data_IF_326264949093
#
_entry.id   IF_326264949093
#
_cell.length_a   1.000
_cell.length_b   1.000
_cell.length_c   1.000
_cell.angle_alpha   90.00
_cell.angle_beta   90.00
_cell.angle_gamma   90.00
#
_symmetry.space_group_name_H-M   'P 1'
#
loop_
_entity.id
_entity.type
_entity.pdbx_description
1 polymer ?
#
# COMPACT_ATOMS: atom_id res chain seq x y z
N UNK A 1 9.21 -62.68 20.05
CA UNK A 1 9.65 -61.26 19.83
C UNK A 1 9.20 -60.35 18.44
N UNK A 2 7.77 -59.82 18.72
CA UNK A 2 7.40 -58.65 19.12
C UNK A 2 7.09 -57.41 18.38
N UNK A 3 6.15 -57.34 17.86
CA UNK A 3 5.64 -55.61 17.24
C UNK A 3 5.04 -56.10 16.01
N UNK A 4 3.13 -55.76 16.84
CA UNK A 4 2.00 -55.58 16.08
C UNK A 4 0.80 -55.35 16.30
N UNK A 5 0.87 -54.84 17.56
CA UNK A 5 -0.59 -54.59 18.44
C UNK A 5 -0.45 -53.39 18.58
N UNK A 6 0.71 -52.62 18.22
CA UNK A 6 0.21 -50.81 18.91
C UNK A 6 -0.58 -50.20 17.64
N UNK A 7 -0.75 -50.83 16.45
CA UNK A 7 -1.81 -49.36 15.57
C UNK A 7 -2.46 -49.59 15.49
N UNK A 8 -3.56 -50.48 15.96
CA UNK A 8 -5.03 -50.42 15.53
C UNK A 8 -5.67 -49.36 17.37
N UNK A 9 -4.94 -49.61 18.19
CA UNK A 9 -5.78 -49.05 19.36
C UNK A 9 -5.26 -47.38 19.02
N UNK A 10 -4.83 -46.76 18.06
CA UNK A 10 -4.26 -45.04 18.04
C UNK A 10 -5.59 -44.49 16.50
N UNK A 11 -5.74 -45.64 15.82
CA UNK A 11 -6.65 -45.17 14.46
C UNK A 11 -8.19 -45.41 15.42
N UNK A 12 -8.39 -46.28 16.56
CA UNK A 12 -10.05 -46.50 16.47
C UNK A 12 -9.87 -45.26 17.95
N UNK A 13 -9.23 -44.71 18.18
CA UNK A 13 -8.77 -43.64 19.22
C UNK A 13 -9.43 -42.44 18.29
N UNK A 14 -8.89 -42.05 17.42
CA UNK A 14 -9.31 -41.23 16.17
C UNK A 14 -10.63 -41.08 15.60
N UNK A 15 -11.13 -42.69 15.45
CA UNK A 15 -12.33 -42.38 15.04
C UNK A 15 -13.53 -42.06 15.95
N UNK A 16 -13.08 -42.68 17.23
CA UNK A 16 -14.10 -42.06 17.94
C UNK A 16 -14.18 -40.88 18.55
N UNK A 17 -12.81 -39.68 17.94
CA UNK A 17 -12.86 -38.39 18.59
C UNK A 17 -13.28 -37.83 17.09
N UNK A 18 -13.41 -38.16 15.82
CA UNK A 18 -14.62 -37.74 14.99
C UNK A 18 -16.02 -38.09 15.39
N UNK A 19 -16.29 -39.06 15.73
CA UNK A 19 -17.35 -39.31 16.40
C UNK A 19 -18.25 -38.19 17.37
N UNK A 20 -17.58 -38.14 18.12
CA UNK A 20 -17.60 -36.94 19.83
C UNK A 20 -17.72 -35.48 18.84
N UNK A 21 -16.60 -35.25 18.16
CA UNK A 21 -17.02 -33.97 17.24
C UNK A 21 -18.17 -33.63 16.64
N UNK A 22 -18.44 -34.77 15.70
CA UNK A 22 -19.73 -34.99 14.86
C UNK A 22 -21.07 -34.73 16.12
N UNK A 23 -21.12 -35.31 16.73
CA UNK A 23 -22.01 -35.16 18.18
C UNK A 23 -22.19 -33.44 18.39
N UNK A 24 -20.93 -33.21 19.03
CA UNK A 24 -20.76 -31.85 19.33
C UNK A 24 -21.01 -30.24 18.12
N UNK A 25 -21.38 -30.94 17.21
CA UNK A 25 -21.53 -30.06 15.68
C UNK A 25 -23.03 -30.26 16.07
N UNK A 26 -23.25 -31.42 15.77
CA UNK A 26 -25.27 -31.59 15.73
C UNK A 26 -25.88 -30.82 17.17
N UNK A 27 -25.34 -30.82 18.66
CA UNK A 27 -25.72 -29.95 19.82
C UNK A 27 -25.59 -28.60 19.29
N UNK A 28 -24.45 -28.13 18.77
CA UNK A 28 -24.23 -26.72 18.19
C UNK A 28 -25.11 -25.93 17.33
N UNK A 29 -25.63 -27.21 16.61
CA UNK A 29 -26.44 -26.97 15.17
C UNK A 29 -28.06 -26.17 16.20
N UNK A 30 -28.31 -27.42 16.81
CA UNK A 30 -29.61 -27.20 17.68
C UNK A 30 -29.71 -26.27 18.66
N UNK A 31 -29.04 -25.80 19.24
CA UNK A 31 -28.86 -24.64 20.14
C UNK A 31 -28.74 -23.64 19.20
N UNK A 32 -28.74 -23.42 17.94
CA UNK A 32 -28.68 -22.37 17.22
C UNK A 32 -27.41 -21.46 17.02
N UNK A 33 -26.18 -22.15 17.66
CA UNK A 33 -24.68 -21.25 18.07
C UNK A 33 -24.26 -21.50 16.28
N UNK A 34 -24.51 -22.80 15.82
CA UNK A 34 -23.62 -23.25 14.44
C UNK A 34 -24.63 -23.27 13.38
N UNK A 35 -24.48 -22.55 12.40
CA UNK A 35 -24.98 -22.87 10.97
C UNK A 35 -24.69 -23.61 10.48
N UNK A 36 -25.90 -24.76 9.52
CA UNK A 36 -25.14 -25.71 8.51
C UNK A 36 -24.41 -25.48 7.82
N UNK A 37 -23.23 -26.23 7.64
CA UNK A 37 -22.09 -25.50 6.38
C UNK A 37 -22.66 -26.07 5.14
N UNK A 38 -23.40 -25.56 4.29
CA UNK A 38 -23.95 -25.56 2.85
C UNK A 38 -22.68 -25.44 2.32
N UNK A 39 -21.51 -25.80 2.36
CA UNK A 39 -21.01 -26.21 1.19
C UNK A 39 -21.35 -27.38 0.16
N UNK A 40 -22.13 -26.87 -0.43
CA UNK A 40 -22.45 -27.81 -1.76
C UNK A 40 -21.65 -27.94 -2.13
N UNK A 41 -20.94 -29.43 -1.73
CA UNK A 41 -19.99 -29.91 -3.21
C UNK A 41 -19.95 -29.49 -4.43
N UNK A 42 -19.68 -28.65 -5.01
CA UNK A 42 -19.98 -28.47 -6.19
C UNK A 42 -19.15 -29.63 -6.81
N UNK A 43 -19.75 -30.37 -7.47
CA UNK A 43 -19.14 -31.31 -8.94
C UNK A 43 -18.27 -30.93 -9.46
N UNK A 44 -16.62 -30.85 -9.15
CA UNK A 44 -15.65 -30.57 -9.75
C UNK A 44 -15.85 -30.89 -11.22
N UNK A 45 -16.92 -30.38 -11.80
CA UNK A 45 -17.09 -30.68 -13.15
C UNK A 45 -15.30 -29.95 -14.12
N UNK A 46 -14.81 -30.39 -14.43
CA UNK A 46 -13.78 -30.61 -14.99
C UNK A 46 -13.74 -29.04 -15.87
N UNK A 47 -13.13 -28.12 -15.36
CA UNK A 47 -13.39 -26.83 -15.96
C UNK A 47 -12.63 -27.05 -17.18
N UNK A 48 -13.38 -27.20 -18.28
CA UNK A 48 -12.38 -26.85 -20.10
C UNK A 48 -11.82 -25.58 -19.67
N UNK A 49 -10.87 -25.33 -19.33
CA UNK A 49 -10.16 -24.09 -19.30
C UNK A 49 -10.68 -23.23 -20.59
N UNK A 50 -11.34 -22.22 -20.41
CA UNK A 50 -11.62 -21.30 -21.83
C UNK A 50 -10.00 -20.48 -21.70
N UNK A 51 -9.30 -20.50 -22.59
CA UNK A 51 -8.25 -19.06 -22.69
C UNK A 51 -8.72 -17.82 -22.38
N UNK A 52 -8.22 -17.57 -20.84
CA UNK A 52 -8.30 -16.08 -20.78
C UNK A 52 -7.47 -15.16 -22.01
N UNK A 53 -8.05 -15.06 -22.16
CA UNK A 53 -7.78 -13.79 -23.07
C UNK A 53 -6.45 -12.54 -22.90
N UNK A 54 -6.70 -12.32 -21.27
CA UNK A 54 -5.90 -11.62 -20.77
C UNK A 54 -4.24 -12.14 -20.31
N UNK A 55 -4.70 -13.70 -20.31
CA UNK A 55 -3.38 -14.38 -19.93
C UNK A 55 -2.46 -14.79 -21.36
N UNK A 56 -3.50 -15.25 -22.38
CA UNK A 56 -2.75 -15.13 -23.96
C UNK A 56 -2.08 -13.81 -24.04
N UNK A 57 -2.17 -12.49 -24.02
CA UNK A 57 -2.06 -11.27 -24.42
C UNK A 57 -0.80 -10.83 -23.14
N UNK A 58 -0.73 -11.28 -22.05
CA UNK A 58 1.03 -11.28 -21.69
C UNK A 58 2.28 -11.73 -22.38
N UNK A 59 2.70 -10.62 -22.87
CA UNK A 59 4.12 -11.15 -23.81
C UNK A 59 5.17 -11.46 -22.61
N UNK A 60 5.08 -11.22 -21.96
CA UNK A 60 6.55 -11.20 -21.18
C UNK A 60 6.96 -12.75 -20.48
N UNK A 61 8.18 -13.00 -20.50
CA UNK A 61 8.62 -14.37 -20.43
C UNK A 61 8.64 -14.67 -18.72
N UNK A 62 8.63 -15.99 -18.45
CA UNK A 62 8.35 -15.92 -17.35
C UNK A 62 10.04 -16.39 -16.63
N UNK A 63 11.06 -16.41 -17.60
CA UNK A 63 12.69 -15.63 -17.02
C UNK A 63 13.03 -14.86 -16.69
N UNK A 64 11.76 -13.89 -17.37
CA UNK A 64 11.96 -12.29 -16.62
C UNK A 64 11.58 -11.51 -15.57
N UNK A 65 10.28 -12.73 -15.17
CA UNK A 65 9.70 -12.39 -13.96
C UNK A 65 10.55 -13.45 -12.66
N UNK A 66 11.25 -12.73 -11.94
CA UNK A 66 11.80 -13.06 -10.48
C UNK A 66 11.67 -12.70 -9.39
N UNK A 67 11.18 -11.49 -9.33
CA UNK A 67 10.60 -10.71 -7.83
C UNK A 67 9.10 -10.25 -7.94
N UNK A 68 8.84 -9.81 -6.88
CA UNK A 68 7.46 -9.46 -7.28
C UNK A 68 7.26 -7.84 -7.45
N UNK A 69 8.47 -7.12 -7.74
CA UNK A 69 9.26 -5.90 -8.12
C UNK A 69 9.25 -5.96 -9.56
N UNK A 70 9.68 -7.28 -10.50
CA UNK A 70 9.22 -7.28 -12.54
C UNK A 70 7.43 -7.09 -12.31
N UNK A 71 6.91 -7.60 -11.48
CA UNK A 71 4.98 -7.53 -11.73
C UNK A 71 5.27 -5.89 -12.40
N UNK A 72 5.77 -4.91 -11.80
CA UNK A 72 5.57 -3.49 -11.11
C UNK A 72 6.75 -3.23 -12.67
N UNK A 73 7.31 -3.78 -12.98
CA UNK A 73 8.37 -2.75 -13.92
C UNK A 73 7.80 -2.97 -15.27
N UNK A 74 7.32 -4.90 -15.49
CA UNK A 74 6.42 -5.11 -16.67
C UNK A 74 4.99 -4.50 -17.05
N UNK A 75 4.56 -3.94 -15.96
CA UNK A 75 3.51 -3.16 -16.04
C UNK A 75 1.77 -4.86 -15.99
N UNK A 76 2.11 -5.77 -15.42
CA UNK A 76 1.55 -6.64 -15.09
C UNK A 76 0.12 -6.61 -14.20
N UNK A 77 -0.44 -6.46 -15.06
CA UNK A 77 -1.42 -5.84 -13.86
C UNK A 77 -3.25 -7.05 -13.89
N UNK A 78 -2.63 -8.25 -13.89
CA UNK A 78 -3.65 -9.41 -14.24
C UNK A 78 -4.60 -9.83 -12.73
N UNK A 79 -4.95 -10.07 -11.83
CA UNK A 79 -5.58 -10.58 -10.54
C UNK A 79 -4.46 -11.55 -10.22
N UNK A 80 -4.55 -11.65 -8.52
CA UNK A 80 -3.52 -12.60 -8.26
C UNK A 80 -3.72 -14.02 -8.64
N UNK A 81 -5.01 -14.18 -8.94
CA UNK A 81 -5.81 -16.00 -9.02
C UNK A 81 -5.36 -15.86 -10.45
N UNK A 82 -5.44 -14.88 -11.53
CA UNK A 82 -5.05 -14.94 -12.94
C UNK A 82 -3.27 -15.10 -12.88
N UNK A 83 -2.60 -14.09 -11.84
CA UNK A 83 -1.30 -14.47 -12.20
C UNK A 83 -0.88 -15.69 -11.87
N UNK A 84 -1.48 -16.69 -10.65
CA UNK A 84 -1.22 -17.92 -10.20
C UNK A 84 -1.25 -18.70 -11.41
N UNK A 85 -2.37 -18.96 -12.24
CA UNK A 85 -2.54 -19.71 -13.17
C UNK A 85 -1.85 -19.16 -14.44
N UNK A 86 -1.41 -17.96 -14.83
CA UNK A 86 -0.31 -18.02 -15.88
C UNK A 86 1.20 -18.52 -15.21
N UNK A 87 1.61 -18.02 -14.05
CA UNK A 87 2.31 -19.23 -13.82
C UNK A 87 2.62 -20.56 -13.48
N UNK A 88 1.59 -20.73 -13.43
CA UNK A 88 1.07 -22.89 -13.72
C UNK A 88 1.14 -22.94 -14.98
N UNK A 89 0.86 -22.18 -15.77
CA UNK A 89 0.76 -22.21 -16.91
C UNK A 89 2.34 -22.53 -17.86
N UNK A 90 3.15 -20.96 -17.44
CA UNK A 90 4.38 -21.03 -18.12
C UNK A 90 5.42 -21.92 -17.39
N UNK A 91 5.71 -22.39 -16.76
CA UNK A 91 6.13 -23.56 -15.22
C UNK A 91 5.68 -25.14 -15.73
N UNK A 92 5.01 -25.56 -16.42
CA UNK A 92 4.02 -26.61 -16.31
C UNK A 92 5.16 -27.84 -17.07
N UNK A 93 6.45 -27.39 -17.47
CA UNK A 93 7.29 -28.22 -18.25
C UNK A 93 8.56 -27.79 -18.07
N UNK A 94 8.49 -26.79 -16.69
CA UNK A 94 9.96 -26.31 -16.31
C UNK A 94 10.23 -26.92 -14.76
N UNK A 95 11.71 -27.26 -14.87
CA UNK A 95 12.06 -27.68 -13.40
C UNK A 95 11.86 -27.67 -12.25
N UNK A 96 11.54 -28.06 -11.38
CA UNK A 96 11.52 -27.35 -9.68
C UNK A 96 12.58 -26.41 -9.39
N UNK A 97 14.11 -27.78 -9.63
CA UNK A 97 15.44 -27.18 -9.02
C UNK A 97 15.46 -25.30 -9.76
N UNK A 98 15.28 -25.22 -10.96
CA UNK A 98 15.32 -24.16 -11.79
C UNK A 98 14.92 -23.24 -11.18
N UNK A 99 13.47 -23.04 -11.86
CA UNK A 99 12.56 -22.00 -11.96
C UNK A 99 11.45 -22.02 -9.98
N UNK A 100 12.54 -22.43 -9.28
CA UNK A 100 11.79 -22.78 -7.67
C UNK A 100 11.02 -21.38 -7.38
N UNK A 101 11.96 -20.57 -7.15
CA UNK A 101 11.55 -19.22 -7.31
C UNK A 101 10.29 -18.71 -7.58
N UNK A 102 10.03 -18.75 -8.98
CA UNK A 102 8.90 -18.58 -10.27
C UNK A 102 7.83 -19.65 -9.22
N UNK A 103 8.02 -20.83 -9.20
CA UNK A 103 6.76 -21.38 -7.78
C UNK A 103 6.56 -20.76 -6.65
N UNK A 104 7.03 -20.51 -6.37
CA UNK A 104 7.45 -20.06 -4.77
C UNK A 104 6.48 -18.55 -5.10
N UNK A 105 6.46 -17.61 -6.38
CA UNK A 105 5.52 -16.35 -6.49
C UNK A 105 4.41 -17.26 -7.18
N UNK A 106 4.33 -17.87 -7.27
CA UNK A 106 3.05 -18.72 -8.01
C UNK A 106 2.16 -19.12 -6.93
N UNK A 107 2.32 -19.79 -5.70
CA UNK A 107 2.19 -20.04 -4.30
C UNK A 107 1.68 -18.91 -3.70
N UNK A 108 2.83 -18.03 -3.72
CA UNK A 108 2.18 -16.18 -3.05
C UNK A 108 1.27 -15.73 -3.93
N UNK A 109 0.86 -15.72 -4.63
CA UNK A 109 -0.15 -15.54 -5.34
C UNK A 109 -1.76 -16.35 -5.03
N UNK A 110 -1.66 -17.34 -4.86
CA UNK A 110 -1.88 -17.89 -4.25
C UNK A 110 -3.06 -18.02 -2.83
N UNK A 111 -2.00 -17.25 -2.57
CA UNK A 111 -2.10 -17.03 -0.63
C UNK A 111 -1.93 -18.27 -0.32
N UNK A 112 -1.12 -19.33 -0.45
CA UNK A 112 -0.11 -20.48 -0.27
C UNK A 112 0.91 -20.07 0.40
N UNK A 113 0.81 -19.26 1.51
CA UNK A 113 2.64 -18.67 2.12
C UNK A 113 3.26 -19.77 2.39
N UNK A 114 2.71 -21.07 2.86
CA UNK A 114 3.89 -21.70 3.81
C UNK A 114 4.15 -23.21 2.57
N UNK A 115 4.04 -23.14 1.30
CA UNK A 115 4.47 -23.62 0.00
C UNK A 115 5.73 -22.57 -0.51
N UNK A 116 4.95 -21.06 -0.36
CA UNK A 116 5.59 -20.03 -1.04
C UNK A 116 7.42 -19.64 -0.44
N UNK A 117 7.30 -20.16 0.64
CA UNK A 117 8.21 -19.99 1.58
C UNK A 117 9.22 -20.70 1.25
N UNK A 118 8.73 -22.21 1.34
CA UNK A 118 9.34 -23.37 0.84
C UNK A 118 10.39 -23.67 -0.27
N UNK A 119 9.37 -22.81 -1.23
CA UNK A 119 10.25 -22.49 -2.62
C UNK A 119 11.07 -21.53 -2.42
N UNK A 120 11.00 -20.60 -1.93
CA UNK A 120 12.24 -19.47 -1.84
C UNK A 120 13.34 -19.81 -0.55
N UNK A 121 13.09 -20.70 -0.34
CA UNK A 121 13.82 -21.28 0.95
C UNK A 121 14.77 -22.39 -0.01
N UNK A 122 14.78 -22.93 -1.03
CA UNK A 122 15.12 -23.63 -1.34
C UNK A 122 16.37 -23.54 -2.83
N UNK A 123 16.31 -22.27 -2.79
CA UNK A 123 17.35 -21.49 -3.63
C UNK A 123 17.81 -20.47 -3.03
N UNK A 124 19.57 -20.57 -2.72
CA UNK A 124 20.00 -19.29 -2.16
C UNK A 124 20.41 -18.45 -2.95
N UNK A 125 19.59 -17.37 -3.88
CA UNK A 125 19.71 -16.77 -4.73
C UNK A 125 19.35 -15.04 -4.29
N UNK A 126 19.48 -14.13 -4.41
CA UNK A 126 19.26 -12.90 -4.08
C UNK A 126 17.65 -12.80 -4.75
N UNK A 127 16.94 -12.58 -5.55
CA UNK A 127 15.53 -12.53 -5.91
C UNK A 127 14.68 -13.47 -4.81
N UNK A 128 15.03 -15.10 -4.58
CA UNK A 128 14.47 -16.24 -3.70
C UNK A 128 14.30 -15.08 -2.04
N UNK A 129 15.55 -14.42 -1.47
CA UNK A 129 15.61 -13.88 -0.27
C UNK A 129 14.40 -12.52 -0.75
N UNK A 130 14.35 -11.81 -1.66
CA UNK A 130 14.24 -10.66 -1.76
C UNK A 130 12.23 -10.68 -1.61
N UNK A 131 11.82 -11.83 -2.78
CA UNK A 131 10.52 -12.74 -2.40
C UNK A 131 9.95 -13.52 -1.09
N UNK A 132 11.11 -13.84 -0.29
CA UNK A 132 10.82 -14.44 1.39
C UNK A 132 11.04 -12.96 2.07
N UNK A 133 11.76 -11.92 1.95
CA UNK A 133 11.48 -10.41 2.44
C UNK A 133 10.34 -9.93 2.33
N UNK A 134 9.97 -10.12 0.79
CA UNK A 134 8.39 -9.58 0.67
C UNK A 134 7.18 -10.66 1.64
N UNK A 135 7.65 -11.81 1.89
CA UNK A 135 6.73 -12.63 2.27
C UNK A 135 6.51 -12.47 3.67
N UNK A 136 7.71 -12.59 4.34
CA UNK A 136 7.97 -11.78 5.76
C UNK A 136 7.12 -10.73 6.28
N UNK A 137 7.17 -9.91 5.52
CA UNK A 137 6.35 -8.22 5.60
C UNK A 137 4.92 -8.32 5.40
N UNK A 138 4.58 -9.52 4.24
CA UNK A 138 2.64 -9.41 4.44
C UNK A 138 2.46 -10.40 5.41
N UNK A 139 2.93 -11.21 6.18
CA UNK A 139 2.82 -12.27 6.71
C UNK A 139 3.07 -11.32 8.41
N UNK A 140 3.62 -10.42 8.53
CA UNK A 140 3.80 -9.76 9.71
C UNK A 140 5.28 -10.54 10.44
N UNK A 141 5.45 -11.18 10.24
CA UNK A 141 7.01 -12.04 10.85
C UNK A 141 7.63 -11.32 11.62
N UNK A 142 7.64 -11.58 13.06
CA UNK A 142 8.46 -10.86 14.19
C UNK A 142 9.78 -10.42 13.92
N UNK A 143 10.52 -11.21 13.01
CA UNK A 143 11.96 -11.21 12.84
C UNK A 143 12.25 -10.48 11.34
N UNK A 144 11.30 -9.82 10.76
CA UNK A 144 11.31 -9.26 9.54
C UNK A 144 12.58 -8.10 9.42
N UNK A 145 12.74 -7.21 10.45
CA UNK A 145 13.51 -6.12 10.60
C UNK A 145 15.04 -6.79 10.68
N UNK A 146 15.42 -8.44 11.67
CA UNK A 146 16.37 -8.88 11.82
C UNK A 146 17.27 -9.82 10.15
N UNK A 147 16.08 -10.07 9.37
CA UNK A 147 15.84 -10.32 8.20
C UNK A 147 16.63 -9.28 7.25
N UNK A 148 15.86 -8.33 7.28
CA UNK A 148 16.46 -7.49 6.47
C UNK A 148 17.99 -6.56 6.34
N UNK A 149 18.42 -6.55 8.29
CA UNK A 149 19.36 -5.96 8.92
C UNK A 149 20.62 -7.22 8.10
N UNK A 150 20.24 -8.64 8.14
CA UNK A 150 21.69 -9.39 7.46
C UNK A 150 21.37 -9.35 5.87
N UNK A 151 20.25 -9.21 5.46
CA UNK A 151 20.11 -9.41 4.10
C UNK A 151 20.84 -7.84 3.47
N UNK A 152 21.02 -6.75 4.18
CA UNK A 152 21.33 -5.40 3.69
C UNK A 152 23.06 -5.94 3.80
N UNK A 153 23.40 -6.40 5.22
CA UNK A 153 24.77 -6.63 5.87
C UNK A 153 25.08 -7.73 4.50
N UNK A 154 24.70 -8.25 4.08
CA UNK A 154 25.49 -9.20 3.27
C UNK A 154 25.35 -8.66 1.38
N UNK A 155 24.26 -7.93 1.20
CA UNK A 155 24.36 -7.08 -0.16
C UNK A 155 23.61 -5.60 0.09
N UNK A 156 24.72 -5.00 0.56
CA UNK A 156 24.84 -3.50 0.95
C UNK A 156 24.48 -2.92 0.00
N UNK A 157 24.79 -3.02 -1.52
CA UNK A 157 24.47 -2.48 -2.86
C UNK A 157 23.48 -2.68 -3.70
N UNK A 158 22.52 -3.62 -3.47
CA UNK A 158 21.32 -4.35 -3.85
C UNK A 158 19.87 -3.22 -3.93
N UNK A 159 19.61 -2.66 -4.43
CA UNK A 159 18.48 -1.78 -4.48
C UNK A 159 16.67 -2.51 -4.35
N UNK A 160 17.01 -3.50 -4.73
CA UNK A 160 15.92 -4.59 -4.61
C UNK A 160 15.38 -4.78 -3.32
N UNK A 161 16.62 -5.05 -2.39
CA UNK A 161 16.85 -5.56 -1.17
C UNK A 161 15.87 -3.99 -0.33
N UNK A 162 17.04 -2.36 -0.37
CA UNK A 162 16.03 -1.54 0.42
C UNK A 162 14.47 -1.76 -0.19
N UNK A 163 14.38 -1.45 -1.29
CA UNK A 163 12.65 -1.47 -1.88
C UNK A 163 11.87 -2.09 -1.30
N UNK A 164 12.35 -3.36 -0.86
CA UNK A 164 11.54 -4.06 -0.52
C UNK A 164 11.34 -4.18 1.42
N UNK A 165 12.44 -3.72 1.79
CA UNK A 165 12.63 -3.26 3.63
C UNK A 165 11.57 -1.71 2.93
N UNK A 166 11.26 -1.24 2.43
CA UNK A 166 10.91 0.13 1.82
C UNK A 166 9.17 -0.25 2.71
N UNK A 167 8.52 -1.35 2.28
CA UNK A 167 7.21 -1.61 2.25
C UNK A 167 6.85 -1.76 3.66
N UNK A 168 8.00 -2.57 4.53
CA UNK A 168 7.54 -2.95 5.94
C UNK A 168 7.52 -1.56 6.19
N UNK A 169 7.95 -0.82 6.21
CA UNK A 169 7.62 1.06 6.49
C UNK A 169 6.23 1.61 6.10
N UNK A 170 6.03 1.27 4.96
CA UNK A 170 4.52 1.54 4.52
C UNK A 170 3.21 0.91 5.07
N UNK A 171 3.88 -0.50 5.37
CA UNK A 171 2.85 -1.18 6.47
C UNK A 171 2.57 -1.05 7.71
N UNK A 172 3.81 -0.08 8.12
CA UNK A 172 3.18 0.47 9.59
C UNK A 172 3.40 2.15 9.61
N UNK A 173 2.93 2.53 8.23
CA UNK A 173 2.37 4.39 7.92
C UNK A 173 3.54 5.10 8.22
N UNK A 174 4.77 4.54 8.48
CA UNK A 174 6.07 5.48 8.52
C UNK A 174 6.80 5.42 7.59
N UNK A 175 5.84 6.53 6.67
CA UNK A 175 6.24 7.18 5.39
C UNK A 175 7.33 8.21 5.44
N UNK A 176 8.24 8.60 6.57
CA UNK A 176 8.66 9.48 6.50
C UNK A 176 10.88 8.14 6.22
N UNK A 177 10.69 6.92 6.81
CA UNK A 177 11.61 5.74 7.11
C UNK A 177 11.10 5.21 5.33
N UNK A 178 9.72 5.29 4.90
CA UNK A 178 9.64 4.46 3.55
C UNK A 178 10.39 5.28 2.66
N UNK A 179 10.06 6.55 2.76
CA UNK A 179 10.93 7.69 1.63
C UNK A 179 12.54 7.35 1.60
N UNK A 180 12.64 7.68 2.57
CA UNK A 180 14.42 7.44 3.07
C UNK A 180 14.64 6.25 2.53
N UNK A 181 14.08 5.06 2.77
CA UNK A 181 14.50 3.65 2.41
C UNK A 181 14.04 3.68 0.49
N UNK A 182 13.24 3.87 0.02
CA UNK A 182 13.26 4.19 -1.72
C UNK A 182 14.20 5.06 -2.01
N UNK A 183 14.52 6.16 -1.18
CA UNK A 183 16.09 7.19 -2.15
C UNK A 183 16.93 6.28 -1.72
N UNK A 184 17.44 5.84 -1.15
CA UNK A 184 18.52 4.69 -0.63
C UNK A 184 18.19 4.05 -1.53
N UNK A 185 17.07 2.65 -1.75
CA UNK A 185 16.99 2.02 -3.30
C UNK A 185 17.31 2.85 -4.41
N UNK A 186 16.63 3.67 -4.90
CA UNK A 186 16.43 4.22 -6.42
C UNK A 186 18.09 5.14 -6.50
N UNK A 187 18.96 5.09 -5.45
CA UNK A 187 20.40 5.32 -5.76
C UNK A 187 20.99 4.25 -6.30
N UNK A 188 21.09 3.06 -6.19
CA UNK A 188 21.46 1.90 -6.62
C UNK A 188 20.83 1.22 -8.24
N UNK A 189 19.17 1.59 -8.30
CA UNK A 189 18.32 1.26 -9.27
C UNK A 189 18.28 2.33 -10.14
N UNK A 190 18.35 3.05 -9.88
CA UNK A 190 18.05 4.43 -10.89
C UNK A 190 16.94 4.51 -11.72
N UNK A 191 15.89 3.87 -11.57
CA UNK A 191 14.68 4.18 -11.81
C UNK A 191 13.72 5.65 -11.95
N UNK A 192 13.94 6.39 -13.31
CA UNK A 192 13.23 7.80 -12.91
C UNK A 192 12.03 7.89 -12.52
N UNK A 193 11.19 6.78 -12.76
CA UNK A 193 9.82 6.86 -12.20
C UNK A 193 9.62 6.81 -10.57
N UNK A 194 11.07 6.26 -10.23
CA UNK A 194 10.98 5.99 -8.47
C UNK A 194 11.30 7.73 -8.25
N UNK A 195 11.90 8.22 -9.30
CA UNK A 195 12.51 9.63 -8.97
C UNK A 195 11.12 10.74 -9.34
N UNK A 196 10.10 10.49 -9.85
CA UNK A 196 9.31 11.10 -9.83
C UNK A 196 8.06 10.88 -8.71
N UNK A 197 8.26 9.62 -7.94
CA UNK A 197 7.46 9.63 -7.21
C UNK A 197 7.91 10.42 -5.56
N UNK A 198 9.33 10.22 -5.25
CA UNK A 198 9.96 10.58 -4.27
C UNK A 198 9.98 12.22 -4.79
N UNK A 199 9.94 13.17 -5.79
CA UNK A 199 9.81 13.88 -5.58
C UNK A 199 8.34 14.85 -5.82
N UNK A 200 7.55 14.12 -6.35
CA UNK A 200 6.17 13.94 -5.90
C UNK A 200 5.96 14.16 -4.11
N UNK A 201 6.57 13.25 -3.65
CA UNK A 201 6.43 13.18 -2.19
C UNK A 201 6.84 14.42 -1.03
N UNK A 202 8.12 15.07 -1.57
CA UNK A 202 8.53 16.33 -1.20
C UNK A 202 7.92 17.70 -1.74
N UNK A 203 6.82 17.38 -2.88
CA UNK A 203 6.03 18.07 -3.19
C UNK A 203 7.06 19.21 -4.46
N UNK A 204 8.11 18.39 -4.79
CA UNK A 204 8.17 18.76 -5.86
C UNK A 204 8.07 18.61 -7.09
N UNK A 205 7.07 19.04 -7.67
CA UNK A 205 6.47 18.85 -8.95
C UNK A 205 7.21 19.01 -10.33
N UNK A 206 7.53 20.56 -10.21
CA UNK A 206 8.72 20.50 -11.45
C UNK A 206 9.52 19.52 -11.67
N UNK A 207 10.40 19.36 -10.67
CA UNK A 207 11.60 18.63 -10.68
C UNK A 207 11.05 16.84 -11.09
N UNK A 208 9.95 16.43 -10.33
CA UNK A 208 9.07 15.46 -10.44
C UNK A 208 8.69 15.22 -12.12
N UNK A 209 8.39 16.45 -12.79
CA UNK A 209 7.86 16.29 -14.45
C UNK A 209 8.82 16.42 -15.09
N UNK A 210 10.03 16.86 -14.18
CA UNK A 210 11.73 16.76 -15.51
C UNK A 210 11.72 15.60 -15.58
N UNK A 211 11.36 13.79 -14.63
CA UNK A 211 11.75 12.56 -15.09
C UNK A 211 10.88 12.10 -16.00
N UNK A 212 9.76 12.27 -16.03
CA UNK A 212 8.80 12.24 -17.22
C UNK A 212 9.33 11.41 -18.34
N UNK A 213 10.13 12.31 -19.41
CA UNK A 213 10.48 11.86 -20.88
C UNK A 213 11.42 10.85 -20.16
N UNK A 214 12.45 10.80 -19.38
CA UNK A 214 13.48 9.90 -19.16
C UNK A 214 12.84 8.26 -18.87
N UNK A 215 11.86 8.32 -18.28
CA UNK A 215 11.02 7.39 -17.44
C UNK A 215 10.35 6.38 -18.62
N UNK A 216 9.32 7.39 -19.34
CA UNK A 216 8.82 6.77 -20.91
C UNK A 216 9.79 6.50 -21.70
N UNK A 217 11.37 6.58 -22.06
CA UNK A 217 11.89 6.27 -22.30
C UNK A 217 12.83 5.30 -21.94
N UNK A 218 13.03 4.53 -20.75
CA UNK A 218 13.27 3.65 -20.11
C UNK A 218 12.12 2.28 -20.44
N UNK A 219 10.93 3.03 -20.94
CA UNK A 219 10.39 1.68 -21.16
C UNK A 219 9.47 0.86 -20.28
N UNK A 220 9.42 1.18 -18.82
CA UNK A 220 9.41 0.01 -17.82
C UNK A 220 8.16 1.18 -16.85
N UNK A 221 7.22 0.04 -16.34
CA UNK A 221 6.30 0.62 -15.46
C UNK A 221 5.27 2.15 -16.15
N UNK A 222 4.92 1.96 -16.95
CA UNK A 222 4.28 3.21 -17.94
C UNK A 222 2.83 3.48 -17.07
N UNK A 223 2.47 2.70 -16.40
CA UNK A 223 1.35 2.64 -15.52
C UNK A 223 1.24 3.75 -14.52
N UNK A 224 2.52 2.85 -13.42
CA UNK A 224 3.19 4.22 -12.52
C UNK A 224 3.35 5.31 -12.81
N UNK A 225 4.32 5.70 -13.90
CA UNK A 225 4.28 7.08 -14.75
C UNK A 225 3.15 7.67 -14.54
N UNK A 226 2.21 6.65 -15.70
CA UNK A 226 0.79 8.01 -16.03
C UNK A 226 0.11 8.13 -14.50
N UNK A 227 -0.12 7.29 -13.39
CA UNK A 227 -0.57 7.44 -12.59
C UNK A 227 0.20 8.71 -11.73
N UNK A 228 1.13 8.42 -11.15
CA UNK A 228 2.18 10.21 -10.82
C UNK A 228 1.76 11.28 -11.61
N UNK A 229 2.52 11.13 -12.67
CA UNK A 229 1.60 12.40 -13.78
C UNK A 229 0.66 12.75 -13.93
N UNK A 230 -0.37 12.33 -13.72
CA UNK A 230 -1.82 12.86 -13.25
C UNK A 230 -2.13 13.82 -11.94
N UNK A 231 -1.74 12.77 -10.85
CA UNK A 231 -1.46 13.38 -9.34
C UNK A 231 -0.68 14.88 -9.39
N UNK A 232 0.31 14.78 -10.37
CA UNK A 232 1.19 15.95 -10.19
C UNK A 232 0.68 16.99 -10.62
N UNK A 233 -0.09 16.65 -11.64
CA UNK A 233 -0.89 16.73 -12.68
C UNK A 233 -1.47 18.52 -11.81
N UNK A 234 -2.71 17.59 -11.16
CA UNK A 234 -3.82 18.01 -10.19
C UNK A 234 -3.29 18.94 -9.22
N UNK A 235 -1.95 18.77 -8.13
CA UNK A 235 -1.11 19.60 -7.78
C UNK A 235 -0.96 20.92 -8.30
N UNK A 236 -0.42 21.16 -9.38
CA UNK A 236 0.40 22.12 -10.37
C UNK A 236 -1.12 22.93 -11.00
N UNK A 237 -2.32 22.32 -10.75
CA UNK A 237 -3.92 22.58 -11.00
C UNK A 237 -3.71 22.76 -12.43
N UNK A 238 -2.83 21.77 -13.57
CA UNK A 238 -2.63 21.60 -15.20
C UNK A 238 -3.93 20.70 -15.26
N UNK A 239 -5.33 21.70 -15.88
CA UNK A 239 -6.39 20.46 -16.00
C UNK A 239 -5.88 19.26 -16.94
N UNK A 240 -5.58 20.46 -18.39
CA UNK A 240 -5.38 19.62 -19.66
C UNK A 240 -4.37 18.63 -19.21
N UNK A 241 -3.75 18.57 -18.85
CA UNK A 241 -2.45 17.86 -18.64
C UNK A 241 -3.30 16.76 -17.86
N UNK A 242 -3.84 17.05 -16.64
CA UNK A 242 -4.32 15.42 -15.96
C UNK A 242 -5.26 14.99 -16.99
N UNK A 243 -6.14 15.77 -17.55
CA UNK A 243 -7.24 14.82 -18.55
C UNK A 243 -6.56 14.15 -20.09
N UNK A 244 -5.61 14.56 -20.51
CA UNK A 244 -4.69 13.85 -21.23
C UNK A 244 -4.29 12.75 -20.59
N UNK A 245 -3.28 12.70 -19.28
CA UNK A 245 -3.14 11.37 -18.97
C UNK A 245 -4.01 10.53 -18.29
N UNK A 246 -5.37 10.91 -17.94
CA UNK A 246 -6.23 10.10 -17.60
C UNK A 246 -6.82 9.67 -18.86
N UNK A 247 -7.10 10.19 -20.49
CA UNK A 247 -7.36 9.72 -21.21
C UNK A 247 -6.05 8.20 -21.64
N UNK A 248 -4.86 8.42 -20.93
CA UNK A 248 -4.19 6.67 -21.16
C UNK A 248 -4.85 6.20 -20.31
N UNK A 249 -5.23 6.11 -19.19
CA UNK A 249 -5.81 5.50 -18.11
C UNK A 249 -7.22 4.57 -18.23
N UNK A 250 -7.69 5.72 -18.84
CA UNK A 250 -9.09 5.27 -19.12
C UNK A 250 -9.62 3.76 -19.04
N UNK A 251 -9.34 3.15 -19.73
CA UNK A 251 -9.54 1.31 -20.45
C UNK A 251 -9.13 0.35 -18.96
N UNK A 252 -8.14 0.84 -17.93
CA UNK A 252 -7.44 0.17 -16.72
C UNK A 252 -8.64 -0.07 -15.90
N UNK A 253 -8.44 -1.16 -15.08
CA UNK A 253 -10.16 -1.13 -13.96
C UNK A 253 -9.14 -1.36 -12.64
N UNK A 254 -8.64 -0.66 -12.33
CA UNK A 254 -7.74 -0.33 -11.13
C UNK A 254 -8.00 0.38 -10.01
N UNK A 255 -7.99 -0.27 -8.92
CA UNK A 255 -8.48 0.78 -7.30
C UNK A 255 -7.89 2.19 -7.49
N UNK A 256 -6.20 2.22 -7.98
CA UNK A 256 -6.21 3.66 -8.56
C UNK A 256 -6.58 4.17 -9.47
N UNK A 257 -6.92 3.74 -10.23
CA UNK A 257 -7.66 4.61 -11.44
C UNK A 257 -9.07 4.40 -11.37
N UNK A 258 -10.09 4.02 -10.11
CA UNK A 258 -11.10 4.32 -10.17
C UNK A 258 -10.80 5.50 -8.89
N UNK A 259 -9.80 5.65 -7.81
CA UNK A 259 -9.49 6.88 -7.17
C UNK A 259 -9.61 8.22 -8.37
N UNK A 260 -9.11 7.75 -9.70
CA UNK A 260 -8.89 9.31 -10.60
C UNK A 260 -10.23 9.39 -11.43
N UNK A 261 -11.07 8.32 -11.09
CA UNK A 261 -12.34 7.98 -12.42
C UNK A 261 -13.36 9.27 -11.22
N UNK A 262 -13.58 8.99 -10.35
CA UNK A 262 -13.83 9.25 -9.51
C UNK A 262 -13.47 11.11 -9.30
N UNK A 263 -12.14 11.75 -9.04
CA UNK A 263 -11.90 12.71 -9.53
C UNK A 263 -12.06 13.76 -10.27
N UNK A 264 -12.24 12.82 -11.69
CA UNK A 264 -12.29 13.34 -13.20
C UNK A 264 -13.53 13.58 -13.35
N UNK A 265 -14.40 12.56 -13.39
CA UNK A 265 -15.64 12.68 -14.17
C UNK A 265 -16.63 12.68 -12.68
N UNK A 266 -16.32 12.56 -11.47
CA UNK A 266 -17.39 11.95 -10.11
C UNK A 266 -18.22 10.95 -10.67
N UNK A 267 -17.90 9.76 -11.43
CA UNK A 267 -18.05 8.46 -11.66
C UNK A 267 -18.72 7.85 -10.21
N UNK A 268 -19.68 7.42 -9.74
CA UNK A 268 -19.65 6.24 -8.71
C UNK A 268 -19.04 5.25 -8.67
N UNK A 269 -17.65 4.96 -8.27
CA UNK A 269 -17.36 3.77 -8.44
C UNK A 269 -16.78 3.31 -6.70
N UNK A 270 -16.76 2.53 -6.27
CA UNK A 270 -15.97 2.19 -4.77
C UNK A 270 -14.95 1.69 -4.98
N UNK A 271 -13.90 2.22 -5.10
CA UNK A 271 -12.44 1.53 -4.79
C UNK A 271 -12.64 0.63 -3.64
N UNK A 272 -11.83 -0.64 -3.18
CA UNK A 272 -11.95 -1.66 -2.30
C UNK A 272 -11.06 -1.06 -0.90
N UNK A 273 -11.06 -2.39 -0.14
CA UNK A 273 -11.24 -1.17 1.38
C UNK A 273 -9.12 -1.21 2.32
N UNK A 274 -8.52 -2.27 0.91
CA UNK A 274 -7.15 -1.99 1.29
C UNK A 274 -6.77 -0.64 0.44
N UNK A 275 -7.56 0.37 -0.15
CA UNK A 275 -7.07 1.23 -0.83
C UNK A 275 -7.64 2.62 0.20
N UNK A 276 -6.32 2.88 1.18
CA UNK A 276 -6.40 4.15 2.39
C UNK A 276 -6.52 5.21 1.69
N UNK A 277 -6.28 5.47 0.45
CA UNK A 277 -6.52 7.21 -0.41
C UNK A 277 -7.72 7.37 -0.66
N UNK A 278 -8.79 6.07 -0.80
CA UNK A 278 -9.89 6.40 -1.24
C UNK A 278 -11.05 7.41 -0.34
N UNK A 279 -10.65 7.12 1.34
CA UNK A 279 -11.45 7.96 2.09
C UNK A 279 -10.77 9.14 2.00
N UNK A 280 -9.83 9.68 1.57
CA UNK A 280 -9.69 11.15 1.27
C UNK A 280 -10.54 11.75 -0.05
N UNK A 281 -10.06 10.72 -1.35
CA UNK A 281 -10.89 11.34 -2.61
C UNK A 281 -12.72 11.70 -2.13
N UNK A 282 -12.69 10.65 -1.61
CA UNK A 282 -14.35 11.11 -0.51
C UNK A 282 -14.58 12.06 -0.39
N UNK A 283 -13.88 12.26 0.71
CA UNK A 283 -14.01 13.58 1.49
C UNK A 283 -13.76 14.68 0.68
N UNK A 284 -12.38 15.27 -0.47
CA UNK A 284 -12.13 16.17 -1.43
C UNK A 284 -13.70 15.99 -2.06
N UNK A 285 -14.40 14.76 -2.54
CA UNK A 285 -15.52 14.61 -3.75
C UNK A 285 -17.33 15.31 -2.49
N UNK A 286 -16.81 15.53 -1.60
CA UNK A 286 -18.39 16.02 -1.17
C UNK A 286 -19.14 14.53 -0.58
N UNK A 287 -18.10 13.60 -1.05
CA UNK A 287 -19.39 12.63 -0.25
C UNK A 287 -18.83 11.73 0.85
N UNK A 288 -18.48 12.19 1.80
CA UNK A 288 -17.92 11.27 3.25
C UNK A 288 -18.59 10.59 3.31
N UNK A 289 -17.68 8.82 3.60
CA UNK A 289 -18.06 7.71 4.60
C UNK A 289 -18.03 8.39 6.14
N UNK A 290 -18.85 7.72 6.66
CA UNK A 290 -18.58 7.42 8.25
C UNK A 290 -17.13 6.68 8.39
N UNK A 291 -16.17 7.67 9.37
CA UNK A 291 -14.93 6.96 9.19
C UNK A 291 -14.68 6.78 10.64
N UNK A 292 -14.15 6.16 11.25
CA UNK A 292 -13.55 5.31 12.75
C UNK A 292 -12.35 6.05 12.69
N UNK A 293 -11.98 7.18 13.67
CA UNK A 293 -10.70 8.43 13.60
C UNK A 293 -9.88 7.50 13.61
N UNK A 294 -9.38 6.78 14.66
CA UNK A 294 -8.55 5.95 15.09
C UNK A 294 -7.99 5.18 14.02
N UNK A 295 -8.52 4.44 12.31
CA UNK A 295 -7.89 4.25 10.99
C UNK A 295 -8.11 5.22 10.31
N UNK A 296 -8.31 6.08 10.24
CA UNK A 296 -8.58 7.07 9.06
C UNK A 296 -7.54 7.97 8.63
N UNK A 297 -6.69 8.56 7.50
CA UNK A 297 -6.12 9.41 7.13
C UNK A 297 -6.13 10.48 6.46
N UNK A 298 -7.16 10.70 7.27
CA UNK A 298 -8.24 12.34 6.92
C UNK A 298 -6.92 13.03 7.81
N UNK A 299 -5.93 13.21 8.20
CA UNK A 299 -4.52 13.31 9.05
C UNK A 299 -5.25 14.87 8.91
N UNK A 300 -5.16 15.80 7.88
CA UNK A 300 -5.58 17.50 7.82
C UNK A 300 -6.99 17.48 8.77
N UNK A 301 -8.03 16.99 8.48
CA UNK A 301 -9.02 17.40 8.51
C UNK A 301 -9.54 17.08 10.69
N UNK A 302 -8.65 15.83 10.78
CA UNK A 302 -8.77 15.19 12.05
C UNK A 302 -7.75 16.16 12.97
N UNK A 303 -6.77 16.26 12.43
CA UNK A 303 -5.87 17.33 13.29
C UNK A 303 -6.87 18.55 13.33
N UNK A 304 -7.29 19.51 12.01
CA UNK A 304 -7.94 20.76 12.54
C UNK A 304 -9.34 20.43 13.52
N UNK A 305 -10.40 19.45 12.97
CA UNK A 305 -11.27 18.77 14.37
C UNK A 305 -11.22 18.79 15.75
N UNK A 306 -9.77 17.76 16.06
CA UNK A 306 -9.33 17.81 17.55
C UNK A 306 -9.11 18.97 18.03
N UNK A 307 -8.75 20.33 17.22
CA UNK A 307 -8.02 21.12 17.45
C UNK A 307 -9.14 22.51 17.66
N UNK A 308 -9.80 22.34 17.16
CA UNK A 308 -11.44 23.60 17.31
C UNK A 308 -12.27 23.11 18.18
N UNK A 309 -12.44 21.36 18.54
CA UNK A 309 -13.19 20.82 19.69
C UNK A 309 -12.51 21.54 20.70
N UNK A 310 -11.61 22.14 20.75
CA UNK A 310 -10.63 21.96 22.19
C UNK A 310 -10.49 20.96 22.85
N UNK A 311 -10.68 19.62 21.88
CA UNK A 311 -10.09 18.28 22.57
C UNK A 311 -8.56 18.23 23.18
N UNK A 312 -7.74 18.60 24.06
CA UNK A 312 -6.32 18.68 24.10
C UNK A 312 -5.60 17.50 24.27
N UNK A 313 -6.24 16.31 24.66
CA UNK A 313 -5.85 15.05 24.95
C UNK A 313 -6.05 14.25 23.45
N UNK A 314 -7.07 14.42 22.60
CA UNK A 314 -6.86 13.52 21.35
C UNK A 314 -5.87 14.62 20.31
N UNK A 315 -5.81 15.78 20.60
CA UNK A 315 -5.29 16.69 19.42
C UNK A 315 -3.65 16.42 20.06
N UNK A 316 -3.37 16.02 20.90
CA UNK A 316 -1.78 15.81 21.60
C UNK A 316 -1.56 14.38 21.09
N UNK A 317 -2.44 13.67 21.28
CA UNK A 317 -2.13 12.16 20.56
C UNK A 317 -1.95 12.00 19.21
N UNK A 318 -3.16 12.77 18.63
CA UNK A 318 -2.84 12.86 17.30
C UNK A 318 -1.68 13.71 16.65
N UNK A 319 -1.29 14.53 16.85
CA UNK A 319 -0.12 15.47 16.57
C UNK A 319 1.25 14.51 16.40
N UNK A 320 1.20 13.61 17.94
CA UNK A 320 2.33 12.45 18.20
C UNK A 320 2.39 11.69 17.03
N UNK A 321 0.89 10.98 17.03
CA UNK A 321 0.52 9.94 15.61
C UNK A 321 1.62 10.38 14.15
N UNK A 322 1.21 11.70 14.09
CA UNK A 322 1.24 12.53 12.94
C UNK A 322 3.24 12.41 12.83
N UNK A 323 3.76 12.80 14.07
CA UNK A 323 4.83 12.98 14.22
C UNK A 323 5.76 11.61 14.11
N UNK A 324 5.25 10.39 14.62
CA UNK A 324 5.61 9.00 14.21
C UNK A 324 5.59 9.13 12.60
N UNK A 325 4.69 9.04 12.17
CA UNK A 325 4.56 8.63 10.95
C UNK A 325 5.47 9.48 9.49
N UNK A 326 5.60 10.80 10.03
CA UNK A 326 5.99 12.06 9.23
C UNK A 326 7.16 12.23 9.55
N UNK A 327 7.99 12.05 10.92
CA UNK A 327 8.90 12.56 11.68
C UNK A 327 9.00 13.97 12.42
N UNK A 328 7.97 14.83 11.66
CA UNK A 328 7.70 15.82 12.12
C UNK A 328 6.07 15.97 12.28
N UNK A 329 5.93 17.56 12.85
CA UNK A 329 4.52 17.85 12.09
C UNK A 329 4.18 19.40 12.28
N UNK A 330 4.41 19.30 10.54
CA UNK A 330 4.90 20.40 9.33
C UNK A 330 3.54 21.41 9.55
N UNK A 331 3.58 22.13 9.72
CA UNK A 331 2.58 23.62 9.55
C UNK A 331 2.91 25.05 9.08
N UNK A 332 1.81 25.12 8.32
CA UNK A 332 1.95 26.48 7.49
C UNK A 332 1.29 27.16 8.09
N UNK A 333 1.67 28.76 8.23
CA UNK A 333 0.51 29.94 8.74
C UNK A 333 0.37 30.89 7.69
N UNK A 334 -0.73 30.86 7.05
CA UNK A 334 -1.29 31.81 6.32
C UNK A 334 -2.11 33.31 6.74
N UNK A 335 -1.70 34.07 6.50
CA UNK A 335 -2.24 35.44 6.89
C UNK A 335 -4.08 35.14 6.46
N UNK A 336 -4.84 35.79 7.39
CA UNK A 336 -6.48 36.04 7.37
C UNK A 336 -7.19 36.75 7.77
N UNK A 337 -7.78 37.32 6.85
CA UNK A 337 -8.74 38.55 7.24
C UNK A 337 -10.09 37.94 8.50
N UNK A 338 -9.96 36.47 8.64
CA UNK A 338 -10.90 35.93 9.47
C UNK A 338 -10.56 36.14 10.79
N UNK A 339 -11.20 36.01 11.34
CA UNK A 339 -10.71 36.10 13.20
C UNK A 339 -11.51 34.40 13.70
N UNK A 340 -12.11 33.79 12.79
CA UNK A 340 -12.52 32.21 13.09
C UNK A 340 -11.66 31.53 11.96
N UNK A 341 -10.85 30.59 12.24
CA UNK A 341 -10.82 28.95 11.71
C UNK A 341 -11.81 28.32 10.99
N UNK A 342 -12.72 29.14 10.59
CA UNK A 342 -14.17 27.88 10.42
C UNK A 342 -13.87 27.60 8.58
N UNK A 343 -13.11 27.92 8.01
CA UNK A 343 -12.98 26.81 6.28
C UNK A 343 -12.13 25.65 7.01
N UNK A 344 -13.50 24.84 6.48
CA UNK A 344 -13.17 23.02 6.62
C UNK A 344 -12.17 23.06 5.00
N UNK A 345 -10.98 22.57 5.03
CA UNK A 345 -9.92 21.95 4.39
C UNK A 345 -10.72 21.02 3.37
N UNK A 346 -10.87 21.59 2.31
CA UNK A 346 -11.58 20.60 1.26
C UNK A 346 -10.44 20.39 0.50
N UNK A 347 -9.77 21.06 0.02
CA UNK A 347 -9.07 20.82 -1.17
C UNK A 347 -7.69 20.22 -1.26
N UNK A 348 -7.91 18.86 -0.98
CA UNK A 348 -6.29 17.71 -0.89
C UNK A 348 -5.77 18.15 -1.96
N UNK A 349 -5.59 19.18 -2.92
CA UNK A 349 -4.47 19.36 -4.11
C UNK A 349 -4.13 20.54 -3.78
N UNK A 350 -4.33 21.37 -2.83
CA UNK A 350 -4.15 22.90 -2.38
C UNK A 350 -2.89 22.88 -2.33
N UNK A 351 -2.20 23.62 -2.25
CA UNK A 351 -0.52 24.34 -2.31
C UNK A 351 -0.14 25.45 -1.63
N UNK A 352 0.30 25.51 -0.37
CA UNK A 352 0.42 26.99 0.45
C UNK A 352 1.55 27.25 -0.03
N UNK A 353 2.44 27.80 -0.89
CA UNK A 353 4.05 27.96 -1.24
C UNK A 353 4.62 29.52 -0.53
N UNK A 354 3.10 30.00 -0.44
CA UNK A 354 3.64 31.47 0.75
C UNK A 354 2.85 31.43 1.89
N UNK A 355 3.86 31.23 3.02
CA UNK A 355 3.36 31.16 4.12
C UNK A 355 4.49 30.94 5.62
N UNK A 356 4.16 31.10 6.39
CA UNK A 356 5.59 30.89 7.52
C UNK A 356 5.19 29.61 7.81
N UNK A 357 6.41 28.51 7.88
CA UNK A 357 6.73 27.60 7.93
C UNK A 357 7.05 27.38 9.45
N UNK A 358 6.37 26.23 10.21
CA UNK A 358 6.63 25.51 11.23
C UNK A 358 6.53 24.13 11.68
N UNK A 359 7.62 23.63 12.39
CA UNK A 359 7.84 22.31 12.83
C UNK A 359 7.15 22.00 14.32
N UNK A 360 5.56 22.13 14.72
CA UNK A 360 5.02 21.90 16.09
C UNK A 360 6.06 21.23 16.68
N UNK A 361 6.16 21.71 18.10
CA UNK A 361 7.34 20.97 18.89
C UNK A 361 6.60 19.96 19.87
N UNK A 362 6.80 19.00 21.00
CA UNK A 362 5.76 18.12 21.47
C UNK A 362 6.35 17.93 22.98
N UNK A 363 5.73 17.98 23.74
CA UNK A 363 4.45 16.79 24.25
C UNK A 363 3.38 17.71 24.07
N UNK A 364 3.53 19.05 24.58
CA UNK A 364 2.28 19.67 24.89
C UNK A 364 1.87 20.84 23.30
N UNK A 365 1.50 19.87 21.99
CA UNK A 365 1.39 20.23 20.91
C UNK A 365 0.33 21.72 20.97
N UNK A 366 -0.86 21.56 21.83
CA UNK A 366 -2.04 22.13 21.96
C UNK A 366 -1.30 23.26 22.24
N UNK A 367 -0.87 23.43 23.45
CA UNK A 367 -0.25 24.87 23.76
C UNK A 367 0.64 25.26 23.38
N UNK A 368 1.66 24.82 22.53
CA UNK A 368 2.41 24.95 21.92
C UNK A 368 2.30 25.75 20.43
N UNK A 369 0.60 25.06 19.80
CA UNK A 369 0.14 25.63 18.37
C UNK A 369 -0.69 27.13 19.27
N UNK A 370 -1.01 26.98 20.04
CA UNK A 370 -1.62 28.47 20.78
C UNK A 370 -0.70 29.24 20.68
N UNK A 371 0.62 28.71 21.96
CA UNK A 371 1.70 29.96 21.55
C UNK A 371 2.00 30.81 20.60
N UNK A 372 2.56 29.86 19.43
CA UNK A 372 3.00 30.02 18.29
C UNK A 372 2.02 31.32 17.55
N UNK A 373 0.62 30.81 17.30
CA UNK A 373 -0.49 31.22 16.47
C UNK A 373 -0.39 32.82 17.27
N UNK A 374 -0.49 32.84 19.11
CA UNK A 374 -0.06 34.60 19.61
C UNK A 374 0.96 35.25 19.14
N UNK A 375 2.38 34.11 19.20
CA UNK A 375 3.91 35.02 18.73
C UNK A 375 3.54 35.33 17.17
N UNK A 376 2.98 34.75 16.50
CA UNK A 376 3.11 34.98 14.79
C UNK A 376 2.15 36.48 15.04
N UNK A 377 0.88 36.19 15.60
CA UNK A 377 0.15 37.66 15.41
C UNK A 377 0.47 38.80 16.44
N UNK A 378 1.07 38.63 17.43
CA UNK A 378 1.83 39.61 17.70
C UNK A 378 2.82 40.56 16.80
N UNK A 379 3.80 39.19 16.44
CA UNK A 379 4.68 40.27 15.33
C UNK A 379 5.03 40.46 14.21
N UNK A 380 3.30 40.19 13.22
CA UNK A 380 2.96 40.51 12.24
C UNK A 380 1.78 41.76 12.59
N UNK A 381 1.26 41.57 13.37
CA UNK A 381 -0.44 42.40 13.61
C UNK A 381 -1.30 41.86 13.11
N UNK A 382 -1.12 40.63 12.78
CA UNK A 382 -2.37 39.86 11.54
C UNK A 382 -2.60 38.87 12.49
N UNK A 383 -4.43 38.04 11.96
CA UNK A 383 -4.26 37.10 12.12
C UNK A 383 -3.51 35.78 11.21
N UNK A 384 -3.28 34.52 11.66
CA UNK A 384 -3.17 33.58 11.23
C UNK A 384 -4.38 32.27 11.17
N UNK A 385 -4.39 31.71 9.61
CA UNK A 385 -4.54 30.15 10.16
C UNK A 385 -3.84 29.09 9.22
N UNK A 386 -3.44 28.27 10.30
CA UNK A 386 -2.64 27.08 10.11
C UNK A 386 -3.22 25.85 9.40
N UNK A 387 -2.54 25.27 8.46
CA UNK A 387 -2.70 24.03 8.05
C UNK A 387 -1.27 23.39 8.18
N UNK A 388 -2.19 22.07 8.07
CA UNK A 388 -1.15 20.93 8.08
C UNK A 388 -0.36 20.22 7.07
N UNK A 389 0.94 20.73 6.29
CA UNK A 389 1.78 20.89 5.52
C UNK A 389 2.43 19.48 5.24
N UNK A 390 1.42 18.37 5.61
CA UNK A 390 2.03 16.67 5.11
C UNK A 390 2.87 16.63 3.47
N UNK A 391 3.49 16.01 3.26
CA UNK A 391 4.20 15.53 2.14
C UNK A 391 3.03 14.82 1.30
N UNK A 392 3.27 14.59 -0.37
CA UNK A 392 2.07 13.75 -1.13
C UNK A 392 2.17 12.15 -0.63
N UNK A 393 2.48 11.57 0.77
CA UNK A 393 2.53 10.56 1.04
C UNK A 393 1.81 9.64 -0.11
N UNK A 394 0.88 9.12 -0.29
CA UNK A 394 0.92 8.11 -1.30
C UNK A 394 1.74 8.32 -2.72
N UNK A 395 2.06 9.20 -3.09
CA UNK A 395 3.11 8.99 -4.39
C UNK A 395 4.21 7.78 -4.06
N UNK A 396 4.05 7.67 -2.44
CA UNK A 396 5.13 6.42 -2.42
C UNK A 396 4.54 5.01 -2.38
N UNK A 397 3.41 4.77 -2.15
CA UNK A 397 2.20 3.93 -2.23
C UNK A 397 1.93 3.47 -3.72
N UNK A 398 1.99 4.71 -4.77
CA UNK A 398 1.30 4.40 -5.77
C UNK A 398 2.99 3.93 -6.65
N UNK A 399 4.03 4.03 -6.38
CA UNK A 399 5.45 3.89 -6.96
C UNK A 399 5.06 2.01 -6.97
N UNK A 400 4.44 1.50 -6.15
CA UNK A 400 3.94 -0.37 -5.39
C UNK A 400 2.53 -0.25 -6.57
N UNK A 401 1.79 0.58 -6.57
CA UNK A 401 0.63 -0.03 -7.39
C UNK A 401 -0.25 -1.00 -6.15
N UNK A 402 -1.54 -0.59 -6.74
CA UNK A 402 -2.91 -1.58 -5.96
C UNK A 402 -2.70 -2.94 -5.25
N UNK A 403 -1.72 -3.80 -6.19
CA UNK A 403 -1.67 -5.10 -5.51
C UNK A 403 -0.91 -5.14 -4.40
N UNK A 404 -0.01 -4.06 -3.79
CA UNK A 404 1.43 -4.10 -2.62
C UNK A 404 -0.15 -3.43 -1.69
N UNK A 405 -1.20 -2.44 -2.04
CA UNK A 405 -1.49 -1.96 -1.15
C UNK A 405 -2.38 -3.44 -0.78
N UNK A 406 -3.18 -4.50 -1.15
CA UNK A 406 -3.71 -5.28 -1.02
C UNK A 406 -3.15 -6.08 -0.20
N UNK A 407 -1.89 -6.58 -0.22
CA UNK A 407 -1.31 -7.20 0.66
C UNK A 407 -0.96 -6.48 1.85
N UNK A 408 -0.46 -5.05 1.95
CA UNK A 408 0.07 -4.42 2.98
C UNK A 408 -1.50 -3.72 4.34
N UNK A 409 -2.60 -3.74 2.85
CA UNK A 409 -3.78 -3.03 4.40
C UNK A 409 -5.09 -3.82 4.43
N UNK A 410 -4.93 -5.34 4.08
CA UNK A 410 -5.76 -5.97 4.29
C UNK A 410 -6.65 -6.04 5.27
#
# INVERSE_FOLDING_TARGET
MTEKNGNNNVEDKLRNLYKIKEEIEKELEKKGIRKPDTHQKKKTAKTIYKADYEIEKLAVSINNINNWFDLIIYDIDLSNEKLSHFFELRLSHKTLQEYSNQFGMMHLFRNDFQKAERFFESKNDINSKINQGFLKIIRNDEDANKYFTKLISTHPKNGLVYLTLSLLFLKRKDFYNAYKIIKVANSFLDYSFINMGLNAYEKNFQKALSFLSKAYLEGRAKRFVNLINYYVSLFISDSEKAFSTFALLKEDKTPCINCIKILSNSEKVEPPSYCPFYERILFHTGNPKPYKAENSELYEILFHKYYQEKDIQQFNSYAKKIEQYFNNVPLIFLSSTETTSKKVITDLFSQHKMGIKINLKGPNYYDNLNKVTTDLKTKYQRNFTFFLDLPFYEALRLLFGWRICQYLYR
#
